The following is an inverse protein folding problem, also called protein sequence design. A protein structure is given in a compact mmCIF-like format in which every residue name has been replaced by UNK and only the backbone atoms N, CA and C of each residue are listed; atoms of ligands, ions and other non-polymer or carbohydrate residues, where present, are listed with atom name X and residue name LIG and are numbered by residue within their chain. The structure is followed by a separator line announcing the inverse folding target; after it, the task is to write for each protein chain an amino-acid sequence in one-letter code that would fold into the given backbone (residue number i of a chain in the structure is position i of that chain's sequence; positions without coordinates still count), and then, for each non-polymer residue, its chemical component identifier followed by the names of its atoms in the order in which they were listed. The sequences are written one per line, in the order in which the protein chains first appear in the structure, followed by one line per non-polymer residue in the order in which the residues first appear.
data_IF_992297000503
#
_entry.id   IF_992297000503
#
_cell.length_a   1.000
_cell.length_b   1.000
_cell.length_c   1.000
_cell.angle_alpha   90.00
_cell.angle_beta   90.00
_cell.angle_gamma   90.00
#
_symmetry.space_group_name_H-M   'P 1'
#
loop_
_entity.id
_entity.type
_entity.pdbx_description
1 polymer ?
#
# COMPACT_ATOMS: atom_id res chain seq x y z
N UNK A 1 -38.94 -30.81 8.71
CA UNK A 1 -39.42 -29.70 8.04
C UNK A 1 -38.87 -29.08 9.16
N UNK A 2 -37.96 -28.21 8.42
CA UNK A 2 -37.01 -27.07 7.71
C UNK A 2 -36.01 -26.66 8.49
N UNK A 3 -34.67 -27.01 8.40
CA UNK A 3 -33.23 -26.27 8.64
C UNK A 3 -33.24 -25.53 7.53
N UNK A 4 -34.09 -25.33 6.24
CA UNK A 4 -33.44 -23.80 5.33
C UNK A 4 -33.93 -22.92 5.30
N UNK A 5 -35.16 -22.15 6.77
CA UNK A 5 -35.21 -21.16 6.69
C UNK A 5 -34.18 -19.87 6.73
N UNK A 6 -33.18 -20.10 7.58
CA UNK A 6 -31.96 -19.21 7.91
C UNK A 6 -30.77 -19.29 7.04
N UNK A 7 -30.68 -20.49 6.12
CA UNK A 7 -29.55 -20.19 5.36
C UNK A 7 -29.82 -19.56 4.37
N UNK A 8 -30.94 -19.02 4.04
CA UNK A 8 -31.87 -18.44 2.77
C UNK A 8 -31.50 -16.96 3.06
N UNK A 9 -31.63 -16.70 4.42
CA UNK A 9 -31.89 -15.08 5.00
C UNK A 9 -30.60 -14.77 5.06
N UNK A 10 -29.49 -15.30 5.39
CA UNK A 10 -28.11 -15.07 5.19
C UNK A 10 -27.89 -14.98 4.34
N UNK A 11 -28.07 -15.84 3.24
CA UNK A 11 -27.45 -15.32 1.72
C UNK A 11 -27.93 -14.33 1.32
N UNK A 12 -29.31 -14.08 1.43
CA UNK A 12 -30.01 -12.61 0.81
C UNK A 12 -29.52 -11.30 1.35
N UNK A 13 -29.43 -10.93 3.20
CA UNK A 13 -28.67 -10.17 3.96
C UNK A 13 -27.10 -10.07 3.38
N UNK A 14 -26.62 -10.91 2.98
CA UNK A 14 -25.13 -11.01 2.14
C UNK A 14 -25.14 -10.06 0.47
N UNK A 15 -26.39 -10.49 0.09
CA UNK A 15 -25.95 -10.30 -1.80
C UNK A 15 -26.26 -8.65 -1.61
N UNK A 16 -27.75 -8.57 -0.67
CA UNK A 16 -28.17 -6.83 -0.31
C UNK A 16 -26.91 -6.14 -0.33
N UNK A 17 -26.34 -6.69 0.98
CA UNK A 17 -24.86 -5.59 1.28
C UNK A 17 -23.21 -5.42 0.59
N UNK A 18 -23.47 -6.46 -0.12
CA UNK A 18 -21.91 -6.95 -0.95
C UNK A 18 -21.27 -5.67 -1.45
N UNK A 19 -22.09 -5.02 -2.67
CA UNK A 19 -21.45 -4.25 -3.62
C UNK A 19 -21.88 -2.57 -2.70
N UNK A 20 -22.52 -2.37 -1.79
CA UNK A 20 -22.30 -1.17 -1.16
C UNK A 20 -20.91 -1.23 -0.05
N UNK A 21 -20.95 -2.55 0.20
CA UNK A 21 -20.30 -2.16 1.65
C UNK A 21 -18.52 -2.27 0.95
N UNK A 22 -18.37 -3.08 0.10
CA UNK A 22 -17.32 -3.13 -1.33
C UNK A 22 -17.12 -1.29 -2.06
N UNK A 23 -17.86 -1.13 -2.09
CA UNK A 23 -16.99 0.32 -2.79
C UNK A 23 -17.03 1.67 -2.03
N UNK A 24 -17.93 1.23 -1.18
CA UNK A 24 -17.61 2.43 0.43
C UNK A 24 -16.39 2.36 1.40
N UNK A 25 -15.91 0.85 1.43
CA UNK A 25 -14.91 0.58 1.76
C UNK A 25 -13.62 0.71 0.84
N UNK A 26 -13.67 0.53 -0.32
CA UNK A 26 -12.78 1.00 -1.29
C UNK A 26 -12.57 2.68 -1.31
N UNK A 27 -13.65 3.12 -1.35
CA UNK A 27 -13.49 4.92 -1.21
C UNK A 27 -12.72 4.97 -0.29
N UNK A 28 -13.02 4.68 0.90
CA UNK A 28 -12.89 5.03 2.59
C UNK A 28 -11.35 5.10 2.30
N UNK A 29 -10.43 3.81 1.48
CA UNK A 29 -9.04 3.17 1.85
C UNK A 29 -8.58 4.57 0.85
N UNK A 30 -9.52 5.00 -0.71
CA UNK A 30 -8.65 5.70 -1.13
C UNK A 30 -8.99 7.45 -0.33
N UNK A 31 -9.72 7.39 0.72
CA UNK A 31 -9.37 8.82 1.09
C UNK A 31 -8.06 8.80 2.16
N UNK A 32 -7.69 7.67 2.61
CA UNK A 32 -6.92 6.95 3.49
C UNK A 32 -5.53 7.01 3.45
N UNK A 33 -5.26 6.44 2.08
CA UNK A 33 -4.17 6.36 1.24
C UNK A 33 -4.14 7.71 0.68
N UNK A 34 -5.11 8.47 0.50
CA UNK A 34 -4.82 9.54 -0.23
C UNK A 34 -3.71 10.83 1.26
N UNK A 35 -4.64 10.88 2.16
CA UNK A 35 -4.09 11.38 3.63
C UNK A 35 -2.83 11.08 3.56
N UNK A 36 -2.48 9.47 4.03
CA UNK A 36 -1.14 9.08 4.33
C UNK A 36 -0.32 9.44 3.16
N UNK A 37 -0.30 9.07 1.98
CA UNK A 37 0.92 10.34 1.09
C UNK A 37 1.19 11.75 0.37
N UNK A 38 -0.15 12.49 1.37
CA UNK A 38 -0.02 14.37 1.32
C UNK A 38 1.18 14.41 1.29
N UNK A 39 2.35 14.17 2.04
CA UNK A 39 3.65 14.84 2.20
C UNK A 39 4.45 14.51 0.95
N UNK A 40 4.50 13.37 0.12
CA UNK A 40 5.57 13.29 -0.38
C UNK A 40 5.44 14.22 -1.46
N UNK A 41 4.05 14.33 -2.49
CA UNK A 41 4.10 15.37 -3.44
C UNK A 41 4.63 17.08 -3.08
N UNK A 42 4.14 17.44 -2.07
CA UNK A 42 4.52 18.73 -0.72
C UNK A 42 6.41 18.56 -0.53
N UNK A 43 7.20 17.77 -0.34
CA UNK A 43 8.44 17.46 0.14
C UNK A 43 9.12 18.60 -0.54
N UNK A 44 9.40 18.90 -1.91
CA UNK A 44 9.79 19.98 -2.59
C UNK A 44 9.64 21.08 -1.67
N UNK A 45 8.71 21.33 -1.39
CA UNK A 45 7.85 22.91 -0.80
C UNK A 45 8.70 22.73 0.58
N UNK A 46 8.03 21.62 0.60
CA UNK A 46 8.31 21.58 2.31
C UNK A 46 10.45 21.99 2.46
N UNK A 47 11.24 21.29 1.83
CA UNK A 47 12.91 21.23 1.59
C UNK A 47 12.95 22.83 1.29
N UNK A 48 12.19 23.24 0.67
CA UNK A 48 12.64 24.48 0.24
C UNK A 48 12.02 25.68 1.19
N UNK A 49 11.04 25.59 2.00
CA UNK A 49 10.75 26.67 2.92
C UNK A 49 11.94 26.92 4.48
N UNK A 50 12.14 25.30 4.63
CA UNK A 50 12.61 24.82 6.05
C UNK A 50 14.45 24.55 5.68
N UNK A 51 15.19 25.03 4.85
CA UNK A 51 16.49 24.43 3.98
C UNK A 51 16.70 23.11 4.02
N UNK A 52 15.70 22.11 3.85
CA UNK A 52 16.02 20.38 4.33
C UNK A 52 16.65 20.32 3.46
N UNK A 53 18.46 19.32 4.04
CA UNK A 53 19.05 18.51 2.81
C UNK A 53 18.27 17.50 2.65
N UNK A 54 18.96 16.81 1.35
CA UNK A 54 18.05 15.22 0.86
C UNK A 54 17.87 14.28 2.29
N UNK A 55 18.83 14.19 2.80
CA UNK A 55 18.66 13.53 4.41
C UNK A 55 17.28 13.53 5.02
N UNK A 56 17.02 15.12 5.45
CA UNK A 56 15.78 15.37 5.97
C UNK A 56 14.86 15.09 5.57
N UNK A 57 14.59 15.67 4.53
CA UNK A 57 13.71 15.17 3.28
C UNK A 57 13.20 13.98 3.16
N UNK A 58 13.74 12.98 2.92
CA UNK A 58 13.94 11.71 2.66
C UNK A 58 13.33 11.11 3.92
N UNK A 59 13.51 11.39 5.55
CA UNK A 59 13.11 11.00 6.76
C UNK A 59 11.40 11.18 6.54
N UNK A 60 11.16 12.59 6.50
CA UNK A 60 9.38 12.91 6.75
C UNK A 60 8.73 12.53 5.59
N UNK A 61 9.77 12.20 4.20
CA UNK A 61 8.69 11.33 3.71
C UNK A 61 8.71 9.81 3.57
N UNK A 62 9.30 9.44 4.69
CA UNK A 62 9.44 8.19 4.69
C UNK A 62 8.35 7.81 6.04
N UNK A 63 8.43 8.82 7.18
CA UNK A 63 8.04 8.67 8.42
C UNK A 63 6.44 8.17 8.30
N UNK A 64 5.41 8.90 7.36
CA UNK A 64 4.18 7.96 7.32
C UNK A 64 4.12 6.59 7.17
N UNK A 65 5.02 6.66 6.30
CA UNK A 65 5.15 5.18 5.83
C UNK A 65 5.44 3.83 7.06
N UNK A 66 6.09 4.76 7.86
CA UNK A 66 6.62 3.69 9.10
C UNK A 66 5.56 3.20 9.94
N UNK A 67 4.75 4.21 10.38
CA UNK A 67 3.47 3.78 10.95
C UNK A 67 2.97 2.94 9.95
N UNK A 68 2.20 3.47 9.20
CA UNK A 68 1.49 2.76 8.23
C UNK A 68 1.78 1.07 7.91
N UNK A 69 2.63 1.17 8.32
CA UNK A 69 3.12 -0.57 8.08
C UNK A 69 2.96 -1.02 9.46
N UNK A 70 4.07 -1.11 10.54
CA UNK A 70 3.83 -0.89 11.81
C UNK A 70 2.37 -1.30 12.35
N UNK A 71 1.73 -0.40 12.25
CA UNK A 71 -0.03 0.05 13.14
C UNK A 71 -0.59 -0.95 12.10
N UNK A 72 -0.45 -1.66 10.72
CA UNK A 72 -1.44 -2.69 10.40
C UNK A 72 -1.65 -3.49 11.64
N UNK A 73 -0.48 -4.30 12.03
CA UNK A 73 -0.94 -5.23 12.68
C UNK A 73 -1.42 -5.31 13.90
N UNK A 74 -1.74 -3.67 15.00
CA UNK A 74 -2.75 -3.65 15.92
C UNK A 74 -3.95 -3.48 15.64
N UNK A 75 -4.08 -2.49 14.41
CA UNK A 75 -5.07 -2.41 13.77
C UNK A 75 -5.96 -3.19 13.46
N UNK A 76 -4.84 -4.21 12.44
CA UNK A 76 -6.26 -5.53 11.99
C UNK A 76 -6.87 -6.75 13.11
N UNK A 77 -5.93 -6.58 14.30
CA UNK A 77 -6.33 -6.70 15.53
C UNK A 77 -8.03 -6.57 15.83
N UNK A 78 -7.29 -5.37 16.26
CA UNK A 78 -8.58 -4.34 16.56
C UNK A 78 -10.12 -3.95 15.50
N UNK A 79 -9.59 -4.43 14.36
CA UNK A 79 -10.97 -4.84 13.59
C UNK A 79 -11.43 -6.02 13.32
N UNK A 80 -10.53 -6.95 13.92
CA UNK A 80 -11.31 -8.38 13.95
C UNK A 80 -11.88 -8.90 15.21
N UNK A 81 -11.70 -7.66 16.36
CA UNK A 81 -12.29 -7.24 17.80
C UNK A 81 -13.68 -6.75 17.54
N UNK A 82 -13.46 -5.25 17.03
CA UNK A 82 -14.67 -4.30 17.29
C UNK A 82 -15.38 -3.90 15.73
N UNK A 83 -15.01 -4.74 14.43
CA UNK A 83 -15.15 -4.74 13.40
C UNK A 83 -14.76 -3.48 11.98
N UNK A 84 -15.34 -3.54 10.95
CA UNK A 84 -14.47 -2.55 10.03
C UNK A 84 -15.29 -1.92 9.95
N UNK A 85 -16.26 -1.65 10.32
CA UNK A 85 -17.16 -0.14 9.99
C UNK A 85 -16.38 0.95 11.43
N UNK A 86 -16.73 0.62 12.34
CA UNK A 86 -16.33 1.03 13.45
C UNK A 86 -14.73 2.00 13.17
N UNK A 87 -13.82 0.26 12.26
CA UNK A 87 -12.13 0.76 12.60
C UNK A 87 -12.29 1.88 11.64
N UNK A 88 -12.80 1.59 10.40
CA UNK A 88 -12.88 2.52 8.93
C UNK A 88 -13.05 4.27 9.65
N UNK A 89 -13.85 3.81 10.37
CA UNK A 89 -14.64 5.40 10.95
C UNK A 89 -13.68 6.22 12.18
N UNK A 90 -13.06 5.21 12.75
CA UNK A 90 -12.22 5.82 14.34
C UNK A 90 -10.78 6.04 13.29
N UNK A 91 -10.48 5.99 12.30
CA UNK A 91 -9.18 5.71 12.20
C UNK A 91 -9.16 7.04 10.95
N UNK A 92 -9.96 7.17 9.99
CA UNK A 92 -10.34 8.53 9.07
C UNK A 92 -10.83 9.65 10.18
N UNK A 93 -11.78 9.46 11.20
CA UNK A 93 -11.62 10.62 11.98
C UNK A 93 -10.53 10.76 12.88
N UNK A 94 -9.57 10.16 13.13
CA UNK A 94 -8.09 10.52 13.37
C UNK A 94 -7.69 11.30 12.49
N UNK A 95 -7.56 10.70 11.27
CA UNK A 95 -6.89 11.10 10.29
C UNK A 95 -7.46 12.40 10.10
N UNK A 96 -8.16 12.84 9.57
CA UNK A 96 -8.51 14.34 9.13
C UNK A 96 -8.20 15.36 10.34
N UNK A 97 -8.26 15.32 11.59
CA UNK A 97 -7.25 16.07 12.48
C UNK A 97 -6.28 16.18 12.04
N UNK A 98 -5.64 14.91 11.88
CA UNK A 98 -3.91 15.35 11.48
C UNK A 98 -3.53 15.51 10.14
N UNK A 99 -4.44 15.66 8.95
CA UNK A 99 -4.06 16.48 7.89
C UNK A 99 -4.06 17.94 8.08
N UNK A 100 -5.13 18.52 9.17
CA UNK A 100 -5.06 20.06 9.75
C UNK A 100 -3.74 20.30 10.41
N UNK A 101 -3.55 19.50 11.40
CA UNK A 101 -2.43 19.67 12.22
C UNK A 101 -1.22 19.97 11.29
N UNK A 102 -0.80 18.50 10.38
CA UNK A 102 0.15 18.44 9.12
C UNK A 102 0.17 19.84 8.68
N UNK A 103 -0.80 20.63 7.97
CA UNK A 103 -0.70 22.40 7.54
C UNK A 103 -0.46 22.87 8.38
N UNK A 104 -0.84 23.30 9.76
CA UNK A 104 -0.65 24.25 10.71
C UNK A 104 0.54 23.59 10.98
N UNK A 105 1.43 22.65 11.38
CA UNK A 105 3.05 22.51 11.81
C UNK A 105 3.57 22.73 10.27
N UNK A 106 2.99 22.35 9.45
CA UNK A 106 3.49 22.78 8.23
C UNK A 106 3.97 24.12 8.34
N UNK A 107 3.28 25.39 8.27
CA UNK A 107 3.51 26.71 7.79
C UNK A 107 4.41 27.42 9.41
N UNK A 108 4.67 26.16 10.53
CA UNK A 108 5.04 26.99 11.37
C UNK A 108 7.03 26.61 10.65
N UNK A 109 6.97 26.45 9.74
CA UNK A 109 8.72 25.88 9.56
C UNK A 109 9.45 25.05 10.12
N UNK A 110 8.84 24.08 11.00
CA UNK A 110 9.63 23.57 11.99
C UNK A 110 9.74 22.01 11.93
N UNK A 111 10.73 21.61 11.37
CA UNK A 111 11.19 20.09 10.64
C UNK A 111 10.93 19.04 11.87
N UNK A 112 11.11 19.47 13.35
CA UNK A 112 10.71 18.05 14.03
C UNK A 112 9.76 18.14 13.99
N UNK A 113 8.64 19.17 14.72
CA UNK A 113 7.22 18.83 14.60
C UNK A 113 6.49 18.27 13.56
N UNK A 114 7.17 18.91 12.69
CA UNK A 114 6.11 17.90 11.05
C UNK A 114 6.82 16.90 10.87
N UNK A 115 7.70 16.25 11.23
CA UNK A 115 8.02 14.93 11.56
C UNK A 115 7.52 13.82 12.34
N UNK A 116 7.02 14.50 13.27
CA UNK A 116 6.16 14.09 14.63
C UNK A 116 4.94 13.65 14.18
N UNK A 117 4.39 15.40 13.54
CA UNK A 117 2.82 14.92 12.98
C UNK A 117 2.87 13.76 11.77
N UNK A 118 3.87 13.80 11.12
CA UNK A 118 3.75 13.04 9.97
C UNK A 118 4.01 11.34 10.64
N UNK A 119 4.47 10.74 11.61
CA UNK A 119 4.57 10.15 12.02
C UNK A 119 3.38 9.32 12.92
N UNK A 120 2.54 10.10 13.17
CA UNK A 120 0.77 9.69 13.39
C UNK A 120 -0.02 10.10 12.21
N UNK A 121 0.23 10.76 11.21
CA UNK A 121 -0.48 10.76 9.88
C UNK A 121 -0.20 9.43 9.56
N UNK A 122 0.58 8.50 9.55
CA UNK A 122 1.11 6.81 9.12
C UNK A 122 -0.19 6.51 9.30
N UNK A 123 -0.88 6.52 10.36
CA UNK A 123 -2.04 6.05 10.94
C UNK A 123 -2.90 5.76 9.69
N UNK A 124 -3.21 6.34 8.98
CA UNK A 124 -4.21 6.53 7.46
C UNK A 124 -3.59 5.37 6.82
N UNK A 125 -2.66 5.28 6.37
CA UNK A 125 -2.10 3.75 5.54
C UNK A 125 -2.77 2.76 6.08
N UNK A 126 -3.14 2.07 7.63
CA UNK A 126 -3.62 1.00 8.30
C UNK A 126 -5.22 0.83 7.82
N UNK A 127 -6.05 1.74 6.68
CA UNK A 127 -6.95 1.41 6.14
C UNK A 127 -7.46 -0.23 5.67
N UNK A 128 -5.95 -0.44 4.72
CA UNK A 128 -5.90 -1.34 4.07
C UNK A 128 -5.99 -2.73 5.01
N UNK A 129 -5.51 -2.54 6.22
CA UNK A 129 -5.35 -3.71 7.41
C UNK A 129 -6.73 -3.88 7.87
N UNK A 130 -8.06 -2.45 7.82
CA UNK A 130 -9.02 -3.12 7.95
C UNK A 130 -10.23 -3.56 6.95
N UNK A 131 -9.95 -3.18 5.56
CA UNK A 131 -10.69 -3.32 4.72
C UNK A 131 -10.56 -4.56 3.99
N UNK A 132 -9.01 -5.78 3.82
CA UNK A 132 -8.75 -7.10 3.57
C UNK A 132 -10.03 -7.53 4.14
N UNK A 133 -9.63 -8.04 5.79
CA UNK A 133 -10.88 -8.79 6.10
C UNK A 133 -12.37 -8.18 5.97
N UNK A 134 -12.48 -6.95 5.72
CA UNK A 134 -13.88 -6.12 6.15
C UNK A 134 -14.92 -6.78 4.92
N UNK A 135 -13.84 -6.73 3.51
CA UNK A 135 -14.20 -6.82 2.48
C UNK A 135 -14.73 -8.44 2.43
N UNK A 136 -13.50 -8.81 2.75
CA UNK A 136 -13.66 -10.90 2.37
C UNK A 136 -14.77 -11.11 3.24
N UNK A 137 -15.42 -10.94 4.33
CA UNK A 137 -16.58 -11.39 5.09
C UNK A 137 -17.94 -10.82 4.63
N UNK A 138 -17.65 -10.21 3.35
CA UNK A 138 -19.17 -10.25 2.48
C UNK A 138 -19.24 -11.45 1.51
N UNK A 139 -18.17 -12.00 1.06
CA UNK A 139 -18.29 -12.85 -0.11
C UNK A 139 -18.13 -14.14 0.52
N UNK A 140 -18.53 -14.94 -0.28
CA UNK A 140 -18.15 -16.57 -0.43
C UNK A 140 -16.63 -16.72 -0.86
N UNK A 141 -16.10 -17.65 -0.40
CA UNK A 141 -14.77 -18.26 -0.52
C UNK A 141 -14.56 -18.45 -1.73
N UNK A 142 -15.06 -18.47 -2.78
CA UNK A 142 -15.06 -18.62 -4.22
C UNK A 142 -14.62 -17.18 -5.17
N UNK A 143 -15.54 -15.95 -4.39
CA UNK A 143 -15.24 -14.76 -4.35
C UNK A 143 -14.09 -13.69 -3.86
N UNK A 144 -13.64 -13.83 -2.54
CA UNK A 144 -12.78 -13.68 -1.75
C UNK A 144 -12.10 -12.67 -2.43
N UNK A 145 -10.73 -13.90 -3.54
CA UNK A 145 -10.06 -12.99 -4.11
C UNK A 145 -10.41 -11.86 -5.23
N UNK A 146 -11.74 -11.80 -5.75
CA UNK A 146 -12.57 -10.81 -6.52
C UNK A 146 -12.92 -9.14 -5.78
N UNK A 147 -13.21 -9.30 -4.11
CA UNK A 147 -13.71 -8.24 -3.48
C UNK A 147 -12.45 -7.89 -2.59
N UNK A 148 -11.36 -8.81 -2.44
CA UNK A 148 -9.88 -7.80 -1.91
C UNK A 148 -9.20 -7.60 -3.30
N UNK A 149 -9.45 -8.26 -4.10
CA UNK A 149 -8.93 -7.51 -5.33
C UNK A 149 -9.54 -5.57 -5.38
N UNK A 150 -11.11 -5.68 -5.62
CA UNK A 150 -11.54 -4.42 -6.25
C UNK A 150 -10.92 -3.85 -4.53
N UNK A 151 -11.12 -4.06 -3.64
CA UNK A 151 -10.50 -3.37 -2.70
C UNK A 151 -9.16 -2.60 -2.31
N UNK A 152 -8.36 -3.73 -3.28
CA UNK A 152 -6.79 -2.99 -3.18
C UNK A 152 -7.27 -2.30 -4.41
N UNK A 153 -7.89 -1.91 -5.43
CA UNK A 153 -8.23 -0.77 -5.93
C UNK A 153 -7.88 0.65 -5.63
N UNK A 154 -8.54 0.58 -3.89
CA UNK A 154 -8.39 1.73 -2.87
C UNK A 154 -7.26 2.31 -2.94
N UNK A 155 -5.97 1.68 -3.08
CA UNK A 155 -4.56 2.18 -3.39
C UNK A 155 -4.43 3.45 -4.13
N UNK A 156 -5.51 3.59 -5.08
CA UNK A 156 -5.18 4.54 -6.20
C UNK A 156 -5.58 6.12 -5.75
N UNK A 157 -5.57 5.89 -4.27
CA UNK A 157 -5.34 7.21 -3.42
C UNK A 157 -3.86 7.90 -3.01
N UNK A 158 -3.39 6.79 -3.67
CA UNK A 158 -1.82 7.71 -4.01
C UNK A 158 -1.69 8.29 -5.14
N UNK A 159 -2.30 8.06 -6.37
CA UNK A 159 -2.04 8.51 -7.34
C UNK A 159 -2.99 9.69 -6.69
N UNK A 160 -4.18 9.92 -6.56
CA UNK A 160 -5.30 11.10 -5.92
C UNK A 160 -4.24 12.22 -5.77
N UNK A 161 -3.60 11.65 -4.19
CA UNK A 161 -2.99 12.44 -3.87
C UNK A 161 -1.32 13.10 -4.88
N UNK A 162 -0.70 12.31 -5.34
CA UNK A 162 0.17 13.02 -6.16
C UNK A 162 -0.55 13.99 -7.18
N UNK A 163 -1.70 13.54 -7.54
CA UNK A 163 -2.45 14.45 -8.68
C UNK A 163 -2.77 15.78 -8.14
N UNK A 164 -3.67 15.44 -7.33
CA UNK A 164 -4.65 16.79 -6.78
C UNK A 164 -4.01 17.37 -5.88
N UNK A 165 -3.37 16.94 -5.15
CA UNK A 165 -2.73 17.75 -3.60
C UNK A 165 -1.54 18.73 -4.05
N UNK A 166 -0.80 18.63 -5.37
CA UNK A 166 -0.40 20.15 -5.77
C UNK A 166 -0.87 21.23 -6.62
N UNK A 167 -1.78 20.29 -7.00
CA UNK A 167 -3.17 20.96 -7.69
C UNK A 167 -4.26 21.94 -6.86
N UNK A 168 -4.25 21.49 -5.79
CA UNK A 168 -5.29 21.89 -4.71
C UNK A 168 -4.11 23.38 -4.26
N UNK A 169 -3.01 22.99 -3.68
CA UNK A 169 -2.47 23.91 -3.23
C UNK A 169 -1.96 25.18 -4.34
N UNK A 170 -2.12 25.24 -5.28
CA UNK A 170 -2.04 25.86 -6.40
C UNK A 170 -3.21 26.71 -6.47
N UNK A 171 -3.88 26.03 -6.26
CA UNK A 171 -5.40 26.70 -6.14
C UNK A 171 -6.28 27.36 -5.00
N UNK A 172 -5.92 26.70 -4.47
CA UNK A 172 -5.94 27.06 -2.96
C UNK A 172 -5.52 27.82 -1.90
N UNK A 173 -4.43 27.67 -2.41
CA UNK A 173 -2.93 27.91 -1.17
C UNK A 173 -3.09 26.47 -0.49
N UNK A 174 -1.96 26.53 0.05
CA UNK A 174 -1.41 25.14 1.46
C UNK A 174 -2.49 25.09 2.27
N UNK A 175 -2.83 26.09 3.20
CA UNK A 175 -3.70 25.48 4.27
C UNK A 175 -5.82 25.23 3.68
N UNK A 176 -5.32 25.94 2.54
CA UNK A 176 -7.37 25.68 1.77
C UNK A 176 -7.18 24.28 1.14
N UNK A 177 -5.88 23.65 0.80
CA UNK A 177 -5.70 22.33 0.01
C UNK A 177 -6.19 21.47 1.33
N UNK A 178 -5.28 21.47 2.68
CA UNK A 178 -5.62 20.82 3.96
C UNK A 178 -6.78 20.99 4.21
N UNK A 179 -7.43 21.76 4.21
CA UNK A 179 -8.68 21.91 5.02
C UNK A 179 -9.78 21.06 4.32
N UNK A 180 -9.43 21.30 2.81
CA UNK A 180 -10.17 20.54 1.71
C UNK A 180 -10.23 19.12 2.21
N UNK A 181 -8.81 18.54 1.56
CA UNK A 181 -8.67 17.20 2.00
C UNK A 181 -9.13 16.53 3.30
N UNK A 182 -8.89 17.09 4.15
CA UNK A 182 -9.49 17.05 5.85
C UNK A 182 -10.51 17.02 6.16
N UNK A 183 -11.92 17.72 5.23
CA UNK A 183 -13.04 17.76 5.14
C UNK A 183 -14.03 16.27 4.34
N UNK A 184 -12.94 16.18 3.30
CA UNK A 184 -13.39 14.87 2.22
C UNK A 184 -12.82 13.69 3.51
N UNK A 185 -11.91 13.44 4.05
CA UNK A 185 -11.63 12.99 4.73
C UNK A 185 -12.53 12.49 6.19
N UNK A 186 -13.30 13.83 6.40
CA UNK A 186 -14.20 13.60 7.52
C UNK A 186 -15.34 13.23 7.48
N UNK A 187 -15.89 13.63 6.03
CA UNK A 187 -17.27 13.11 5.76
C UNK A 187 -16.78 11.81 4.98
N UNK A 188 -16.10 11.31 4.70
CA UNK A 188 -15.99 9.54 4.56
C UNK A 188 -16.32 8.82 5.91
N UNK A 189 -15.09 9.22 6.73
CA UNK A 189 -15.60 8.96 8.47
C UNK A 189 -17.23 8.82 8.45
N UNK A 190 -17.54 9.83 7.99
CA UNK A 190 -19.23 9.81 8.29
C UNK A 190 -19.90 9.25 7.89
N UNK A 191 -19.90 8.77 6.61
CA UNK A 191 -20.04 7.72 5.69
C UNK A 191 -19.98 6.53 5.66
N UNK A 192 -18.69 6.52 6.42
CA UNK A 192 -18.21 4.95 7.00
C UNK A 192 -19.32 4.80 8.11
N UNK A 193 -19.09 5.37 9.43
CA UNK A 193 -20.32 5.31 10.46
C UNK A 193 -21.67 5.19 9.95
N UNK A 194 -22.45 5.74 8.85
CA UNK A 194 -23.37 5.90 8.84
C UNK A 194 -24.05 4.35 7.77
N UNK A 195 -23.34 4.63 6.77
CA UNK A 195 -23.86 3.25 5.72
C UNK A 195 -22.90 2.10 5.40
N UNK A 196 -21.74 2.01 6.25
CA UNK A 196 -20.99 0.46 6.55
C UNK A 196 -21.78 0.14 7.43
N UNK A 197 -21.65 -1.48 7.17
CA UNK A 197 -22.22 -2.75 8.12
C UNK A 197 -21.39 -4.03 7.86
N UNK A 198 -21.93 -4.40 9.67
CA UNK A 198 -20.68 -5.65 9.65
C UNK A 198 -21.82 -6.81 8.87
N UNK A 199 -20.57 -7.47 8.33
CA UNK A 199 -20.96 -9.03 7.50
C UNK A 199 -22.27 -9.64 8.48
N UNK A 200 -22.86 -10.12 8.00
CA UNK A 200 -24.01 -11.38 8.89
C UNK A 200 -22.71 -12.55 8.96
N UNK A 201 -22.06 -12.94 8.58
CA UNK A 201 -21.58 -14.07 9.03
C UNK A 201 -20.57 -13.72 10.15
N UNK A 202 -20.28 -12.48 10.76
CA UNK A 202 -19.54 -12.04 12.03
C UNK A 202 -20.31 -12.46 13.41
N UNK A 203 -21.57 -12.35 13.16
CA UNK A 203 -22.71 -12.43 14.39
C UNK A 203 -22.46 -13.85 14.60
N UNK A 204 -21.80 -13.93 16.08
CA UNK A 204 -21.93 -15.20 16.84
C UNK A 204 -20.40 -15.46 16.71
N UNK A 205 -19.46 -14.94 16.11
CA UNK A 205 -17.55 -15.45 16.00
C UNK A 205 -17.40 -14.82 17.11
N UNK A 206 -16.20 -15.59 17.96
CA UNK A 206 -15.82 -14.63 18.88
C UNK A 206 -14.30 -14.80 18.28
N UNK A 207 -13.51 -13.49 18.19
CA UNK A 207 -12.28 -13.14 18.27
C UNK A 207 -11.09 -14.39 18.66
N UNK A 208 -10.50 -15.33 18.07
CA UNK A 208 -9.46 -16.39 17.73
C UNK A 208 -8.61 -15.02 18.65
N UNK A 209 -7.37 -16.12 19.67
CA UNK A 209 -6.00 -14.95 20.01
C UNK A 209 -5.22 -14.65 18.90
N UNK A 210 -4.90 -13.90 18.28
CA UNK A 210 -4.14 -13.76 17.60
C UNK A 210 -2.35 -13.86 17.87
N UNK A 211 -2.04 -14.20 19.12
CA UNK A 211 -0.78 -14.72 19.57
C UNK A 211 -0.48 -15.95 18.86
N UNK A 212 -1.18 -17.12 19.13
CA UNK A 212 -0.92 -18.20 18.63
C UNK A 212 -0.75 -18.46 17.16
N UNK A 213 -1.45 -17.66 16.27
CA UNK A 213 -1.53 -17.80 15.16
C UNK A 213 -0.59 -17.10 14.07
N UNK A 214 0.43 -16.12 14.93
CA UNK A 214 1.58 -15.02 14.68
C UNK A 214 2.30 -16.04 14.86
N UNK A 215 2.73 -16.58 15.90
CA UNK A 215 3.81 -17.70 16.57
C UNK A 215 3.49 -18.75 15.42
N UNK A 216 2.51 -19.31 15.04
CA UNK A 216 3.01 -20.38 13.86
C UNK A 216 3.10 -19.96 12.76
N UNK A 217 2.32 -18.74 12.09
CA UNK A 217 3.28 -18.11 10.83
C UNK A 217 4.98 -17.46 10.78
N UNK A 218 5.05 -16.90 11.77
CA UNK A 218 6.57 -16.58 12.17
C UNK A 218 7.63 -18.03 11.92
N UNK A 219 6.75 -19.01 12.47
CA UNK A 219 8.03 -20.58 12.49
C UNK A 219 8.00 -20.94 10.85
N UNK A 220 7.10 -20.36 9.68
CA UNK A 220 7.16 -20.99 8.85
C UNK A 220 8.24 -20.31 7.86
N UNK A 221 9.47 -20.80 7.33
CA UNK A 221 10.42 -20.00 6.31
C UNK A 221 9.77 -19.66 5.11
N UNK A 222 8.89 -20.09 4.96
CA UNK A 222 7.69 -19.89 3.24
C UNK A 222 7.46 -18.17 3.90
N UNK A 223 6.74 -17.99 4.64
CA UNK A 223 6.28 -16.63 5.11
C UNK A 223 7.51 -15.59 4.94
N UNK A 224 8.80 -16.15 5.65
CA UNK A 224 9.90 -14.77 5.37
C UNK A 224 10.60 -14.62 4.19
N UNK A 225 10.76 -15.36 3.61
CA UNK A 225 11.07 -15.67 1.68
C UNK A 225 9.80 -14.87 0.86
N UNK A 226 8.76 -14.88 1.60
CA UNK A 226 7.22 -14.40 0.78
C UNK A 226 7.41 -12.40 1.20
N UNK A 227 7.52 -12.28 2.83
CA UNK A 227 7.70 -11.18 3.31
C UNK A 227 8.55 -10.59 2.46
N UNK A 228 10.14 -10.93 2.46
CA UNK A 228 11.05 -10.29 1.80
C UNK A 228 10.92 -10.40 -0.02
N UNK A 229 10.12 -10.98 -0.64
CA UNK A 229 9.75 -10.89 -2.17
C UNK A 229 8.61 -9.74 -2.28
N UNK A 230 7.88 -9.55 -1.22
CA UNK A 230 6.86 -9.03 -1.37
C UNK A 230 7.45 -7.52 -0.59
N UNK A 231 8.37 -7.12 0.19
CA UNK A 231 9.12 -5.99 0.79
C UNK A 231 9.51 -5.06 -0.63
N UNK A 232 10.24 -6.00 -1.16
CA UNK A 232 10.88 -5.51 -2.28
C UNK A 232 9.61 -5.01 -3.27
N UNK A 233 8.77 -5.83 -4.16
CA UNK A 233 7.98 -5.30 -4.88
C UNK A 233 6.59 -4.15 -4.60
N UNK A 234 6.18 -4.68 -3.64
CA UNK A 234 5.34 -3.42 -2.81
C UNK A 234 6.27 -2.24 -2.34
N UNK A 235 7.15 -2.32 -1.87
CA UNK A 235 7.97 -1.59 -1.15
C UNK A 235 8.38 -0.81 -2.36
N UNK A 236 9.36 -0.76 -3.03
CA UNK A 236 9.40 -0.56 -4.21
C UNK A 236 8.27 0.72 -4.80
N UNK A 237 7.19 0.04 -4.70
CA UNK A 237 5.63 0.57 -5.41
C UNK A 237 5.49 1.50 -4.33
N UNK A 238 5.37 1.68 -3.02
CA UNK A 238 5.25 2.96 -2.10
C UNK A 238 6.09 3.56 -2.12
N UNK A 239 7.86 3.39 -2.05
CA UNK A 239 8.92 4.10 -2.11
C UNK A 239 8.54 5.11 -3.43
N UNK A 240 8.19 4.76 -4.11
CA UNK A 240 8.56 5.95 -5.40
C UNK A 240 7.21 6.43 -5.49
N UNK A 241 6.12 5.69 -5.29
CA UNK A 241 4.42 6.54 -5.25
C UNK A 241 4.95 7.68 -3.77
N UNK A 242 5.64 7.80 -3.64
CA UNK A 242 5.61 8.83 -1.89
C UNK A 242 7.08 10.10 -2.37
N UNK A 243 8.13 9.19 -3.27
CA UNK A 243 9.58 9.39 -2.74
C UNK A 243 9.58 10.26 -4.81
N UNK A 244 8.94 10.02 -5.79
CA UNK A 244 9.47 10.36 -6.91
C UNK A 244 8.81 10.95 -7.34
N UNK A 245 7.83 12.29 -6.45
CA UNK A 245 8.02 14.24 -6.95
C UNK A 245 9.43 14.66 -6.57
N UNK A 246 9.87 14.43 -5.41
CA UNK A 246 11.46 14.64 -5.02
C UNK A 246 12.50 14.15 -6.18
N UNK A 247 12.37 12.87 -6.34
CA UNK A 247 13.48 12.73 -7.67
C UNK A 247 13.06 13.17 -8.81
N UNK A 248 11.74 13.61 -9.43
CA UNK A 248 11.68 14.61 -10.35
C UNK A 248 11.89 15.96 -10.33
N UNK A 249 11.87 15.94 -8.83
CA UNK A 249 12.16 17.68 -8.90
C UNK A 249 13.58 17.92 -8.93
N UNK A 250 14.55 17.01 -8.17
CA UNK A 250 15.77 17.08 -8.61
C UNK A 250 16.82 16.57 -9.08
N UNK A 251 16.19 15.45 -10.19
CA UNK A 251 16.75 15.52 -11.69
C UNK A 251 16.66 15.83 -12.42
N UNK A 252 14.82 16.26 -12.75
CA UNK A 252 14.87 16.55 -13.87
C UNK A 252 14.42 17.93 -13.65
N UNK A 253 14.28 18.75 -12.42
CA UNK A 253 13.77 20.40 -11.83
C UNK A 253 12.21 20.44 -12.38
N UNK A 254 11.47 19.05 -12.16
CA UNK A 254 9.83 19.85 -12.39
C UNK A 254 9.27 20.37 -11.19
N UNK A 255 8.30 20.59 -11.84
CA UNK A 255 7.84 21.77 -10.36
C UNK A 255 6.33 20.81 -9.96
N UNK A 256 5.92 21.00 -8.64
CA UNK A 256 4.77 19.86 -7.77
C UNK A 256 4.10 19.61 -8.67
N UNK A 257 3.45 20.13 -9.49
CA UNK A 257 2.31 19.70 -10.56
C UNK A 257 2.90 19.10 -11.50
N UNK A 258 4.12 19.24 -12.38
CA UNK A 258 3.92 18.27 -13.33
C UNK A 258 4.82 16.60 -12.62
N UNK A 259 5.83 16.88 -11.68
CA UNK A 259 6.33 15.42 -10.88
C UNK A 259 5.21 15.10 -10.29
N UNK A 260 4.09 15.76 -9.82
CA UNK A 260 2.63 14.86 -9.36
C UNK A 260 2.04 14.06 -10.19
N UNK A 261 1.98 14.83 -11.70
CA UNK A 261 1.40 14.28 -12.53
C UNK A 261 1.64 13.11 -13.20
N UNK A 262 3.27 13.20 -13.61
CA UNK A 262 3.81 11.71 -13.33
C UNK A 262 4.16 10.44 -12.67
N UNK A 263 4.36 10.82 -11.04
CA UNK A 263 3.80 10.19 -9.70
C UNK A 263 2.32 9.41 -9.73
N UNK A 264 1.47 10.50 -10.20
CA UNK A 264 0.03 9.74 -10.37
C UNK A 264 0.23 9.10 -11.13
N UNK A 265 0.69 8.92 -12.59
CA UNK A 265 0.61 7.78 -13.48
C UNK A 265 1.42 6.61 -12.74
N UNK A 266 2.51 6.86 -12.52
CA UNK A 266 3.24 5.75 -12.13
C UNK A 266 2.59 4.93 -10.94
N UNK A 267 1.91 5.72 -9.88
CA UNK A 267 0.83 4.95 -9.25
C UNK A 267 -0.34 4.29 -9.57
N UNK A 268 -0.96 4.80 -10.55
CA UNK A 268 -2.26 4.25 -11.42
C UNK A 268 -1.92 3.26 -12.39
N UNK A 269 -0.75 3.09 -12.71
CA UNK A 269 -0.37 1.72 -13.53
C UNK A 269 0.54 0.61 -12.43
N UNK A 270 1.06 1.01 -11.29
CA UNK A 270 1.07 0.19 -10.21
C UNK A 270 -0.25 -0.64 -9.98
N UNK A 271 -1.13 -0.32 -9.43
CA UNK A 271 -2.43 -0.27 -9.05
C UNK A 271 -3.50 -1.20 -9.84
N UNK A 272 -3.18 -0.68 -11.32
CA UNK A 272 -4.14 -1.33 -12.24
C UNK A 272 -3.46 -2.90 -12.71
N UNK A 273 -1.81 -2.93 -12.48
CA UNK A 273 -0.98 -4.13 -12.73
C UNK A 273 -1.36 -4.73 -12.18
N UNK A 274 -1.56 -4.63 -11.02
CA UNK A 274 -1.89 -5.87 -9.59
C UNK A 274 -3.00 -6.78 -9.58
N UNK A 275 -3.94 -6.49 -9.85
CA UNK A 275 -4.81 -7.78 -10.30
C UNK A 275 -4.91 -8.13 -12.02
N UNK A 276 -3.75 -7.60 -12.59
CA UNK A 276 -3.41 -8.34 -14.09
C UNK A 276 -2.16 -9.19 -13.57
N UNK A 277 -1.28 -8.76 -12.36
CA UNK A 277 -0.33 -10.16 -11.67
C UNK A 277 -0.74 -11.07 -11.27
N UNK A 278 -2.13 -10.92 -10.40
CA UNK A 278 -2.78 -12.03 -9.63
C UNK A 278 -3.50 -12.74 -10.49
N UNK A 279 -4.31 -12.04 -11.39
CA UNK A 279 -4.86 -13.05 -12.46
C UNK A 279 -3.78 -14.42 -13.51
N UNK A 280 -2.83 -13.56 -13.72
CA UNK A 280 -1.91 -13.98 -14.55
C UNK A 280 -1.01 -15.24 -13.89
N UNK A 281 -0.86 -14.91 -12.45
CA UNK A 281 -0.11 -15.78 -11.53
C UNK A 281 -1.09 -17.34 -11.47
N UNK A 282 -2.22 -16.85 -11.66
CA UNK A 282 -3.22 -18.17 -11.49
C UNK A 282 -2.94 -18.99 -12.76
N UNK A 283 -2.87 -18.21 -13.83
CA UNK A 283 -2.66 -19.11 -15.55
C UNK A 283 -1.42 -19.27 -15.70
N UNK A 284 -0.12 -19.40 -15.16
CA UNK A 284 1.16 -19.12 -15.43
C UNK A 284 1.90 -19.47 -14.53
N UNK A 285 0.85 -19.37 -13.34
CA UNK A 285 2.11 -19.78 -12.20
C UNK A 285 2.66 -18.35 -11.43
N UNK A 286 2.54 -18.53 -10.39
CA UNK A 286 3.21 -16.72 -9.67
C UNK A 286 4.43 -16.98 -9.49
N UNK A 287 5.90 -17.90 -9.65
CA UNK A 287 6.83 -18.03 -9.81
C UNK A 287 6.99 -17.39 -11.20
N UNK A 288 6.44 -17.75 -12.27
CA UNK A 288 6.62 -16.58 -13.44
C UNK A 288 6.55 -15.42 -13.43
N UNK A 289 5.86 -15.26 -13.11
CA UNK A 289 5.22 -13.94 -12.59
C UNK A 289 6.09 -12.95 -12.04
N UNK A 290 6.86 -13.26 -11.17
CA UNK A 290 7.42 -12.71 -10.25
C UNK A 290 8.39 -12.69 -10.86
N UNK A 291 9.39 -13.55 -11.46
CA UNK A 291 10.47 -13.56 -12.14
C UNK A 291 10.57 -12.24 -12.95
N UNK A 292 9.40 -12.71 -14.13
CA UNK A 292 9.22 -11.49 -15.00
C UNK A 292 9.17 -9.83 -14.55
N UNK A 293 8.40 -9.80 -13.20
CA UNK A 293 8.50 -8.73 -12.03
C UNK A 293 9.99 -8.10 -11.85
N UNK A 294 10.87 -8.75 -11.29
CA UNK A 294 12.17 -8.92 -10.90
C UNK A 294 13.00 -8.41 -11.93
N UNK A 295 12.94 -9.55 -12.72
CA UNK A 295 13.69 -8.90 -13.69
C UNK A 295 13.85 -7.56 -14.63
N UNK A 296 12.26 -7.12 -15.34
CA UNK A 296 12.21 -5.82 -15.21
C UNK A 296 12.31 -4.89 -14.39
N UNK A 297 11.90 -4.70 -13.49
CA UNK A 297 12.17 -3.87 -12.18
C UNK A 297 13.82 -3.50 -11.57
N UNK A 298 14.13 -4.42 -12.00
CA UNK A 298 15.74 -4.73 -12.04
C UNK A 298 16.33 -3.93 -13.16
N UNK A 299 15.92 -4.33 -14.35
CA UNK A 299 16.78 -3.97 -15.91
C UNK A 299 16.44 -2.44 -15.57
N UNK A 300 14.85 -1.59 -15.04
CA UNK A 300 14.54 -0.50 -15.30
C UNK A 300 14.99 0.38 -14.07
N UNK A 301 15.49 -0.37 -12.91
CA UNK A 301 16.00 0.86 -11.77
C UNK A 301 17.38 0.70 -12.37
N UNK A 302 18.20 -0.04 -13.42
CA UNK A 302 19.26 0.64 -13.81
C UNK A 302 19.35 1.30 -14.85
N UNK A 303 18.44 0.95 -15.54
CA UNK A 303 18.53 2.39 -17.04
C UNK A 303 18.22 3.53 -16.16
N UNK A 304 17.16 3.69 -15.32
CA UNK A 304 16.98 5.13 -14.50
C UNK A 304 18.31 5.30 -14.02
N UNK A 305 18.75 4.64 -13.29
CA UNK A 305 20.30 4.79 -12.25
C UNK A 305 21.16 5.86 -13.47
N UNK A 306 21.17 5.80 -14.61
CA UNK A 306 22.13 6.60 -15.34
C UNK A 306 21.13 7.70 -16.00
N UNK A 307 20.18 7.84 -15.29
CA UNK A 307 19.51 9.28 -15.51
C UNK A 307 19.27 10.21 -16.94
N UNK A 308 18.44 9.24 -17.52
CA UNK A 308 18.02 9.33 -19.54
C UNK A 308 17.48 10.98 -19.91
N UNK A 309 17.94 11.65 -19.98
CA UNK A 309 17.80 12.94 -20.30
C UNK A 309 15.81 13.02 -20.96
N UNK A 310 15.87 12.41 -21.74
CA UNK A 310 14.60 12.79 -22.99
C UNK A 310 13.43 12.45 -22.13
N UNK A 311 12.44 13.34 -21.79
CA UNK A 311 11.24 12.90 -21.23
C UNK A 311 10.64 11.56 -22.01
N UNK A 312 10.91 11.50 -23.15
CA UNK A 312 9.88 10.22 -24.03
C UNK A 312 11.13 9.07 -23.91
N UNK A 313 11.82 9.43 -23.04
CA UNK A 313 12.30 7.66 -22.39
C UNK A 313 11.84 7.36 -20.98
N UNK A 314 12.48 8.22 -20.09
CA UNK A 314 12.24 8.31 -18.66
C UNK A 314 10.38 8.23 -18.49
N UNK A 315 10.16 8.77 -19.19
CA UNK A 315 8.60 8.73 -18.48
C UNK A 315 7.81 7.37 -19.37
N UNK A 316 8.12 6.66 -20.25
CA UNK A 316 7.55 5.78 -20.07
C UNK A 316 8.40 3.94 -19.65
N UNK A 317 9.63 4.52 -18.81
CA UNK A 317 10.22 3.80 -18.26
C UNK A 317 9.35 3.47 -16.98
N UNK A 318 9.46 5.22 -16.00
CA UNK A 318 8.57 4.88 -14.90
C UNK A 318 7.14 3.50 -14.56
N UNK A 319 6.22 4.31 -16.23
CA UNK A 319 5.63 3.57 -16.24
C UNK A 319 5.38 2.08 -16.41
N UNK A 320 6.94 1.78 -17.19
CA UNK A 320 6.56 0.27 -17.48
C UNK A 320 7.01 -0.28 -15.91
N UNK A 321 8.33 0.32 -14.77
CA UNK A 321 8.86 -0.12 -13.37
C UNK A 321 7.63 0.02 -13.09
N UNK A 322 6.25 0.57 -12.39
CA UNK A 322 5.49 0.78 -11.87
C UNK A 322 4.13 -0.42 -12.88
N UNK A 323 4.28 -1.21 -13.66
CA UNK A 323 3.60 -2.20 -14.39
C UNK A 323 4.05 -3.31 -13.89
N UNK A 324 6.06 -3.23 -13.67
CA UNK A 324 6.35 -4.74 -13.24
C UNK A 324 6.43 -5.03 -12.14
N UNK A 325 6.49 -4.29 -11.05
CA UNK A 325 6.41 -3.87 -9.48
C UNK A 325 4.88 -4.05 -9.27
N UNK A 326 3.78 -3.53 -9.90
CA UNK A 326 2.25 -3.81 -9.71
C UNK A 326 2.26 -5.75 -10.17
N UNK A 327 2.75 -5.85 -11.31
CA UNK A 327 2.16 -7.64 -11.61
C UNK A 327 3.29 -8.04 -10.22
N UNK A 328 4.56 -7.95 -10.07
CA UNK A 328 4.57 -8.77 -9.37
C UNK A 328 3.99 -8.62 -7.72
N UNK A 329 3.54 -7.61 -6.90
CA UNK A 329 2.69 -7.68 -6.00
C UNK A 329 1.41 -8.45 -6.60
N UNK A 330 0.93 -8.46 -7.52
CA UNK A 330 -0.02 -9.59 -7.50
C UNK A 330 0.36 -11.17 -7.58
N UNK A 331 1.65 -10.80 -8.29
CA UNK A 331 2.21 -12.56 -8.66
C UNK A 331 2.93 -13.39 -7.10
N UNK A 332 3.16 -12.25 -6.21
CA UNK A 332 3.67 -12.47 -4.97
C UNK A 332 2.50 -12.90 -4.04
N UNK A 333 1.72 -12.01 -4.12
CA UNK A 333 -0.09 -12.61 -3.44
C UNK A 333 -0.38 -13.50 -3.99
N UNK A 334 -0.72 -13.67 -4.69
CA UNK A 334 -1.15 -15.48 -5.76
C UNK A 334 -0.40 -16.40 -4.97
N UNK A 335 1.02 -16.34 -5.09
CA UNK A 335 2.08 -17.21 -4.20
C UNK A 335 1.49 -17.36 -2.87
N UNK A 336 1.45 -16.57 -2.00
CA UNK A 336 1.38 -16.56 -0.83
C UNK A 336 -0.57 -17.32 -0.42
N UNK A 337 -1.17 -17.71 -1.50
CA UNK A 337 -2.42 -18.34 -1.17
C UNK A 337 -1.86 -19.79 -1.97
N UNK A 338 -1.39 -19.97 -2.26
CA UNK A 338 -0.72 -21.28 -2.96
C UNK A 338 -0.07 -22.03 -1.45
N UNK A 339 0.64 -21.17 -0.66
CA UNK A 339 2.22 -21.74 -0.24
C UNK A 339 1.51 -22.16 1.34
N UNK A 340 0.13 -20.91 1.72
CA UNK A 340 -0.31 -21.30 3.01
C UNK A 340 -1.46 -22.14 3.12
N UNK A 341 -1.54 -22.59 4.31
CA UNK A 341 -2.51 -23.04 4.58
C UNK A 341 -4.00 -22.42 4.71
N UNK A 342 -5.60 -23.35 4.35
CA UNK A 342 -6.45 -22.34 4.58
C UNK A 342 -6.52 -22.07 6.03
N UNK A 343 -5.99 -22.58 6.83
CA UNK A 343 -6.54 -21.73 8.35
C UNK A 343 -5.31 -20.58 8.66
N UNK A 344 -4.42 -20.70 8.22
CA UNK A 344 -3.06 -19.71 8.21
C UNK A 344 -3.01 -18.50 7.33
N UNK A 345 -3.55 -18.54 6.35
CA UNK A 345 -3.56 -17.87 4.88
C UNK A 345 -3.95 -16.17 5.68
N UNK A 346 -4.49 -15.95 6.21
CA UNK A 346 -5.40 -14.65 6.77
C UNK A 346 -4.15 -14.02 7.37
N UNK A 347 -3.31 -14.84 8.39
CA UNK A 347 -2.18 -14.23 9.39
C UNK A 347 -0.82 -14.29 8.33
N UNK A 348 -0.78 -14.80 7.62
CA UNK A 348 0.14 -14.79 6.52
C UNK A 348 0.57 -13.82 5.79
N UNK A 349 -1.02 -13.27 5.30
CA UNK A 349 -0.78 -12.67 4.34
C UNK A 349 -0.53 -11.24 5.15
N UNK A 350 -1.31 -11.02 6.53
CA UNK A 350 -1.03 -10.03 7.03
C UNK A 350 0.08 -9.59 7.46
N UNK A 351 1.39 -10.37 7.97
CA UNK A 351 2.69 -10.70 7.95
C UNK A 351 3.20 -9.60 6.86
N UNK A 352 2.97 -10.45 5.85
CA UNK A 352 3.60 -10.26 4.55
C UNK A 352 3.09 -8.72 3.78
N UNK A 353 2.15 -8.36 4.18
CA UNK A 353 1.45 -7.38 4.14
C UNK A 353 2.13 -5.51 5.01
N UNK A 354 2.40 -6.46 5.92
CA UNK A 354 3.07 -5.51 7.08
C UNK A 354 4.38 -5.25 6.55
N UNK A 355 5.31 -6.33 6.41
CA UNK A 355 6.25 -6.60 5.79
C UNK A 355 6.68 -5.67 4.11
N UNK A 356 6.02 -5.25 3.22
CA UNK A 356 5.72 -4.59 2.10
C UNK A 356 5.44 -3.11 2.65
N UNK A 357 4.93 -3.21 3.44
CA UNK A 357 4.94 -1.55 4.15
C UNK A 357 6.32 -0.75 4.41
N UNK A 358 6.76 -2.36 5.40
CA UNK A 358 8.19 -1.48 5.77
C UNK A 358 9.09 -1.54 4.56
N UNK A 359 9.02 -2.57 4.01
CA UNK A 359 9.58 -1.88 2.52
C UNK A 359 9.51 -1.51 1.83
N UNK A 360 8.73 -0.39 1.88
CA UNK A 360 8.52 0.99 1.29
C UNK A 360 9.19 2.28 2.58
N UNK A 361 9.42 1.70 3.49
CA UNK A 361 9.94 2.89 4.61
C UNK A 361 11.52 2.72 4.11
N UNK A 362 12.11 2.00 3.90
CA UNK A 362 13.79 2.27 3.55
C UNK A 362 14.19 2.88 2.61
N UNK A 363 13.65 2.40 1.45
CA UNK A 363 14.17 2.88 0.29
C UNK A 363 14.04 4.43 -0.23
N UNK A 364 13.25 5.08 0.65
CA UNK A 364 13.57 6.95 0.79
C UNK A 364 14.52 7.04 1.36
N UNK A 365 15.08 6.52 2.41
CA UNK A 365 16.01 6.82 3.57
C UNK A 365 17.37 6.50 2.83
N UNK A 366 17.46 5.49 1.84
CA UNK A 366 18.46 5.13 1.19
C UNK A 366 18.96 6.00 0.15
N UNK A 367 17.65 6.45 -0.79
CA UNK A 367 17.61 7.81 -1.44
C UNK A 367 18.40 8.69 -1.10
N UNK A 368 17.91 9.75 0.14
CA UNK A 368 18.26 10.74 0.28
C UNK A 368 19.69 10.41 1.03
N UNK A 369 20.26 9.12 1.88
CA UNK A 369 21.46 9.41 2.33
C UNK A 369 22.72 9.11 1.40
N UNK A 370 21.94 8.82 0.19
CA UNK A 370 22.95 8.17 -0.96
C UNK A 370 22.63 9.40 -2.25
N UNK A 371 21.90 10.20 -2.02
CA UNK A 371 22.06 11.58 -2.75
C UNK A 371 23.30 12.32 -3.17
N UNK A 372 23.93 12.45 -4.19
CA UNK A 372 24.74 13.00 -5.00
C UNK A 372 24.28 14.26 -5.21
N UNK A 373 24.91 15.42 -4.41
CA UNK A 373 24.43 17.09 -4.85
C UNK A 373 25.33 17.44 -5.94
N UNK A 374 26.17 16.93 -5.84
CA UNK A 374 27.17 17.24 -7.15
C UNK A 374 26.90 17.50 -8.85
N UNK A 375 26.55 16.00 -8.12
CA UNK A 375 25.33 15.40 -10.02
C UNK A 375 24.18 14.86 -9.86
N UNK A 376 22.99 15.71 -9.14
CA UNK A 376 21.95 15.73 -8.89
C UNK A 376 21.61 13.99 -9.20
N UNK A 377 22.68 12.88 -8.21
CA UNK A 377 22.11 11.83 -8.68
C UNK A 377 21.83 10.71 -7.82
N UNK A 378 20.53 10.09 -8.03
CA UNK A 378 20.43 9.21 -6.85
C UNK A 378 21.32 7.51 -7.54
N UNK A 379 21.95 7.82 -7.86
CA UNK A 379 22.76 6.23 -8.50
C UNK A 379 22.86 5.35 -7.58
N UNK A 380 23.01 4.86 -6.31
CA UNK A 380 23.47 4.24 -5.46
C UNK A 380 22.37 3.56 -4.75
N UNK A 381 21.13 4.39 -4.73
CA UNK A 381 20.05 4.12 -4.47
C UNK A 381 19.62 2.97 -4.98
N UNK A 382 19.32 3.47 -6.65
CA UNK A 382 18.95 2.65 -7.55
C UNK A 382 19.63 1.32 -7.85
N UNK A 383 20.67 1.59 -7.77
CA UNK A 383 21.35 0.14 -7.76
C UNK A 383 21.15 -0.52 -6.89
N UNK A 384 20.83 -0.37 -5.62
CA UNK A 384 20.76 -0.94 -4.20
C UNK A 384 19.53 -1.79 -4.94
N UNK A 385 18.32 -1.12 -5.61
CA UNK A 385 17.11 -1.35 -6.05
C UNK A 385 17.43 -2.61 -6.75
N UNK A 386 18.11 -2.58 -7.68
CA UNK A 386 18.26 -3.30 -8.27
C UNK A 386 19.04 -4.85 -8.12
N UNK A 387 19.92 -4.47 -6.89
CA UNK A 387 20.34 -5.39 -6.52
C UNK A 387 19.68 -6.07 -5.45
N UNK A 388 18.77 -5.42 -4.66
CA UNK A 388 17.61 -6.41 -4.26
C UNK A 388 16.22 -6.93 -4.90
N UNK A 389 15.82 -6.41 -6.45
CA UNK A 389 15.60 -7.25 -7.34
C UNK A 389 15.95 -8.49 -7.87
N UNK A 390 17.50 -8.31 -7.61
CA UNK A 390 18.14 -9.71 -8.01
C UNK A 390 18.29 -10.60 -7.24
N UNK A 391 18.32 -10.09 -5.57
CA UNK A 391 17.80 -11.07 -4.47
C UNK A 391 16.29 -11.47 -4.61
N UNK A 392 15.46 -10.93 -4.68
CA UNK A 392 14.32 -11.07 -5.31
C UNK A 392 13.65 -12.15 -6.21
N UNK A 393 14.35 -12.53 -7.11
CA UNK A 393 14.58 -13.37 -7.72
C UNK A 393 15.02 -14.78 -7.62
N UNK A 394 16.69 -14.34 -7.13
CA UNK A 394 17.56 -15.88 -6.50
C UNK A 394 16.48 -16.51 -5.78
N UNK A 395 15.19 -15.69 -4.96
CA UNK A 395 14.21 -16.22 -3.72
C UNK A 395 13.22 -16.86 -4.58
N UNK A 396 12.93 -16.59 -5.84
CA UNK A 396 12.18 -17.24 -6.42
C UNK A 396 12.14 -18.66 -7.06
N UNK A 397 13.79 -18.76 -6.85
CA UNK A 397 14.30 -20.29 -6.75
C UNK A 397 14.73 -21.16 -5.76
N UNK A 398 14.61 -20.57 -4.50
CA UNK A 398 14.36 -20.93 -2.99
C UNK A 398 13.17 -21.45 -2.57
N UNK A 399 11.88 -20.59 -3.43
CA UNK A 399 10.57 -21.29 -3.02
C UNK A 399 10.33 -22.17 -3.74
N UNK A 400 9.67 -23.17 -3.21
CA UNK A 400 9.47 -24.34 -3.55
C UNK A 400 7.94 -23.95 -4.14
N UNK A 401 7.98 -24.43 -5.99
CA UNK A 401 6.25 -23.73 -6.31
C UNK A 401 5.29 -24.84 -5.36
N UNK A 402 4.73 -24.14 -4.57
CA UNK A 402 3.39 -25.02 -3.50
C UNK A 402 2.45 -25.72 -4.34
N UNK A 403 3.14 -27.08 -4.98
CA UNK A 403 1.79 -27.96 -5.07
C UNK A 403 1.22 -27.68 -4.00
N UNK A 404 -0.98 -27.73 -4.28
CA UNK A 404 -1.56 -28.56 -3.49
C UNK A 404 -0.92 -28.95 -2.53
N UNK A 405 -1.11 -28.77 -1.30
CA UNK A 405 -1.05 -29.67 0.10
C UNK A 405 -1.65 -30.72 -0.74
N UNK A 406 -1.06 -32.34 -1.20
CA UNK A 406 -1.91 -33.24 -1.63
C UNK A 406 -2.88 -33.41 -0.11
N UNK A 407 -4.31 -33.76 -0.59
CA UNK A 407 -5.48 -34.11 0.63
C UNK A 407 -4.87 -35.48 1.16
N UNK A 408 -3.84 -36.14 0.41
CA UNK A 408 -3.31 -37.31 1.14
C UNK A 408 -2.26 -37.54 1.90
N UNK A 409 -2.11 -36.81 2.31
CA UNK A 409 -0.82 -36.55 3.56
C UNK A 409 -1.83 -37.08 4.83
N UNK A 410 -3.03 -35.98 4.97
CA UNK A 410 -3.84 -35.76 5.95
C UNK A 410 -4.37 -36.73 6.66
N UNK A 411 -4.23 -37.89 5.56
CA UNK A 411 -5.24 -39.22 6.27
C UNK A 411 -4.04 -40.84 6.41
N UNK A 412 -3.18 -40.19 6.88
CA UNK A 412 -2.17 -41.35 7.33
C UNK A 412 -1.64 -40.82 9.11
#
# INVERSE_FOLDING_TARGET
MSSAAPENTLAQEMKAGQTRNLLLATLASTMGFWAWTIIGPLAKTYAANMDLGAGQTSILVAMPILVGAVARVPVGAMTDRYGGRLMFTVILGITAPLVLLTAMVGQMNNFGMLVFVAFFLGIAGTVFAIGIPFCSAWYESHRKGFATGVFGAGMVGTAVSAFFTPRLVAGLGYMGAHILIAALVAVMAVICWLFLRESPTRRGVEPTPMLPKLKVAFGLKETWLLCFMYAIVFGAFVAFSNYLPTYLGNVYDFDATGAGTRTAGFAAAAVVARPIGGTLADKVGPKLVSIASYVGAAALAVVVAFQPDAEHVYGPIFILMALFLGLGTGGVFAWVARASEARTVGTVSGIIAAAGGLGGYFPPLVMGATYNEAQNSYFVGLMLLALFCVLGLITCFILRNGGRVDERTAAA
#
